data_IF_117447168018
#
_entry.id   IF_117447168018
#
_cell.length_a   1.000
_cell.length_b   1.000
_cell.length_c   1.000
_cell.angle_alpha   90.00
_cell.angle_beta   90.00
_cell.angle_gamma   90.00
#
_symmetry.space_group_name_H-M   'P 1'
#
loop_
_entity.id
_entity.type
_entity.pdbx_description
1 polymer ?
#
# COMPACT_ATOMS: atom_id res chain seq x y z
N UNK A 1 -28.45 -5.16 -24.56
CA UNK A 1 -27.41 -4.63 -24.05
C UNK A 1 -26.81 -5.70 -23.58
N UNK A 2 -25.28 -5.58 -24.14
CA UNK A 2 -24.43 -6.50 -23.06
C UNK A 2 -24.29 -5.73 -21.76
N UNK A 3 -23.78 -6.49 -21.21
CA UNK A 3 -23.44 -6.47 -19.90
C UNK A 3 -21.91 -6.23 -19.70
N UNK A 4 -21.83 -5.66 -18.31
CA UNK A 4 -20.63 -5.22 -18.24
C UNK A 4 -19.78 -6.24 -17.49
N UNK A 5 -18.52 -6.29 -17.58
CA UNK A 5 -17.93 -7.23 -17.35
C UNK A 5 -15.73 -6.62 -17.05
N UNK A 6 -15.73 -5.83 -15.92
CA UNK A 6 -14.61 -4.73 -15.40
C UNK A 6 -13.77 -6.03 -15.90
N UNK A 7 -12.53 -5.61 -16.33
CA UNK A 7 -11.07 -6.68 -16.20
C UNK A 7 -9.99 -6.43 -14.98
N UNK A 8 -10.19 -5.25 -14.40
CA UNK A 8 -8.93 -5.29 -13.89
C UNK A 8 -9.37 -4.29 -13.01
N UNK A 9 -8.84 -3.93 -11.50
CA UNK A 9 -8.88 -2.90 -10.44
C UNK A 9 -9.59 -1.61 -10.99
N UNK A 10 -8.54 -1.24 -11.48
CA UNK A 10 -9.09 0.24 -12.21
C UNK A 10 -10.53 0.77 -12.82
N UNK A 11 -10.71 -0.38 -13.60
CA UNK A 11 -12.21 -0.34 -14.01
C UNK A 11 -13.22 -0.68 -13.13
N UNK A 12 -13.08 -1.37 -12.15
CA UNK A 12 -13.79 -1.40 -10.92
C UNK A 12 -14.07 -0.09 -10.03
N UNK A 13 -12.67 0.49 -9.98
CA UNK A 13 -12.52 1.75 -9.08
C UNK A 13 -13.33 2.98 -10.08
N UNK A 14 -12.96 3.04 -10.95
CA UNK A 14 -13.94 3.54 -12.01
C UNK A 14 -15.16 3.43 -12.07
N UNK A 15 -16.16 2.39 -12.17
CA UNK A 15 -17.32 1.88 -11.26
C UNK A 15 -18.06 2.42 -10.54
N UNK A 16 -17.25 2.57 -9.10
CA UNK A 16 -17.70 3.01 -7.93
C UNK A 16 -17.16 4.38 -7.65
N UNK A 17 -16.56 4.78 -8.31
CA UNK A 17 -16.63 6.33 -7.86
C UNK A 17 -17.06 7.35 -9.12
N UNK A 18 -17.41 6.71 -10.72
CA UNK A 18 -17.68 7.51 -11.35
C UNK A 18 -18.76 7.45 -11.99
N UNK A 19 -19.01 5.72 -12.72
CA UNK A 19 -19.88 5.62 -13.33
C UNK A 19 -21.00 5.01 -12.65
N UNK A 20 -20.29 4.20 -11.54
CA UNK A 20 -22.17 3.80 -10.52
C UNK A 20 -23.10 3.24 -11.25
N UNK A 21 -22.98 1.85 -11.66
CA UNK A 21 -23.35 1.29 -13.06
C UNK A 21 -24.42 0.53 -11.73
N UNK A 22 -25.50 0.38 -12.01
CA UNK A 22 -26.02 -0.61 -11.53
C UNK A 22 -25.73 -2.38 -10.89
N UNK A 23 -26.23 -2.85 -10.08
CA UNK A 23 -25.66 -3.94 -9.50
C UNK A 23 -25.99 -5.17 -10.81
N UNK A 24 -27.60 -5.36 -11.48
CA UNK A 24 -27.84 -5.70 -13.06
C UNK A 24 -26.88 -5.26 -14.01
N UNK A 25 -26.39 -4.32 -14.13
CA UNK A 25 -25.39 -4.13 -15.02
C UNK A 25 -24.28 -4.79 -15.45
N UNK A 26 -23.86 -5.67 -14.41
CA UNK A 26 -22.56 -6.66 -14.56
C UNK A 26 -23.15 -7.86 -14.76
N UNK A 27 -21.82 -8.92 -15.73
CA UNK A 27 -22.16 -9.75 -15.54
C UNK A 27 -21.90 -10.91 -14.15
N UNK A 28 -22.49 -11.65 -14.07
CA UNK A 28 -22.28 -12.65 -12.80
C UNK A 28 -21.10 -12.51 -12.42
N UNK A 29 -20.66 -13.36 -13.38
CA UNK A 29 -19.22 -13.83 -13.48
C UNK A 29 -17.94 -12.90 -13.24
N UNK A 30 -18.77 -11.51 -13.42
CA UNK A 30 -17.48 -10.30 -13.66
C UNK A 30 -17.17 -9.80 -11.43
N UNK A 31 -17.85 -10.49 -10.96
CA UNK A 31 -17.38 -10.51 -9.64
C UNK A 31 -16.23 -11.04 -9.20
N UNK A 32 -16.06 -11.93 -10.05
CA UNK A 32 -14.87 -12.76 -9.27
C UNK A 32 -13.32 -11.99 -9.36
N UNK A 33 -13.33 -11.15 -10.79
CA UNK A 33 -12.71 -10.22 -10.56
C UNK A 33 -12.22 -9.15 -9.37
N UNK A 34 -13.76 -9.01 -8.98
CA UNK A 34 -13.72 -8.17 -7.87
C UNK A 34 -12.73 -7.87 -6.77
N UNK A 35 -11.38 -7.58 -6.50
CA UNK A 35 -10.69 -7.88 -5.03
C UNK A 35 -11.46 -6.69 -4.15
N UNK A 36 -12.02 -6.94 -3.11
CA UNK A 36 -12.35 -6.35 -1.90
C UNK A 36 -11.24 -5.77 -1.46
N UNK A 37 -10.19 -6.37 -1.02
CA UNK A 37 -8.99 -5.74 -0.35
C UNK A 37 -8.28 -4.75 -1.16
N UNK A 38 -8.19 -5.25 -2.37
CA UNK A 38 -7.14 -3.83 -3.07
C UNK A 38 -8.35 -2.34 -3.15
N UNK A 39 -9.66 -2.94 -3.68
CA UNK A 39 -10.50 -1.73 -3.63
C UNK A 39 -10.38 -1.01 -2.10
N UNK A 40 -10.14 -1.98 -0.85
CA UNK A 40 -10.48 -1.07 0.36
C UNK A 40 -8.83 -0.53 0.29
N UNK A 41 -7.77 -0.84 0.09
CA UNK A 41 -6.63 -0.22 0.56
C UNK A 41 -6.60 1.00 -1.09
N UNK A 42 -7.04 0.99 -2.41
CA UNK A 42 -6.67 2.15 -3.27
C UNK A 42 -7.97 3.28 -2.57
N UNK A 43 -8.98 2.85 -2.20
CA UNK A 43 -9.78 4.32 -1.48
C UNK A 43 -8.90 4.58 -0.58
N UNK A 44 -8.80 3.79 0.49
CA UNK A 44 -7.38 4.51 1.40
C UNK A 44 -6.77 4.94 1.62
N UNK A 45 -6.25 4.89 0.73
CA UNK A 45 -5.01 5.57 -0.15
C UNK A 45 -5.31 6.90 -0.34
N UNK A 46 -6.81 7.24 -0.79
CA UNK A 46 -6.75 8.76 -0.82
C UNK A 46 -7.08 9.88 0.03
N UNK A 47 -6.72 10.45 0.23
CA UNK A 47 -7.25 11.67 1.44
C UNK A 47 -8.65 12.17 1.67
N UNK A 48 -9.26 11.92 2.72
CA UNK A 48 -10.32 11.91 2.85
C UNK A 48 -11.26 11.05 2.67
N UNK A 49 -10.78 9.61 2.41
CA UNK A 49 -11.43 8.71 2.17
C UNK A 49 -11.52 7.21 2.89
N UNK A 50 -10.37 7.59 3.94
CA UNK A 50 -9.70 6.32 4.90
C UNK A 50 -11.08 6.02 5.85
N UNK A 51 -11.92 7.09 6.28
CA UNK A 51 -12.85 6.38 7.29
C UNK A 51 -14.03 5.91 6.34
N UNK A 52 -14.08 6.07 5.32
CA UNK A 52 -15.31 5.59 4.30
C UNK A 52 -14.54 3.67 3.55
N UNK A 53 -13.35 4.17 3.67
CA UNK A 53 -12.59 2.85 3.53
C UNK A 53 -12.34 2.05 4.80
N UNK A 54 -12.49 2.34 6.12
CA UNK A 54 -12.73 1.86 7.54
C UNK A 54 -14.23 1.34 7.71
N UNK A 55 -14.63 1.67 7.47
CA UNK A 55 -16.22 1.51 7.22
C UNK A 55 -16.93 0.17 6.39
N UNK A 56 -16.30 0.84 5.12
CA UNK A 56 -16.50 -0.56 4.18
C UNK A 56 -15.92 -1.66 4.72
N UNK A 57 -14.73 -1.24 5.31
CA UNK A 57 -14.07 -2.82 5.96
C UNK A 57 -14.87 -4.16 6.83
N UNK A 58 -15.80 -3.23 7.47
CA UNK A 58 -17.37 -3.89 8.45
C UNK A 58 -17.94 -5.09 7.36
N UNK A 59 -17.57 -4.70 6.31
CA UNK A 59 -18.49 -6.31 5.74
C UNK A 59 -17.83 -7.03 5.04
N UNK A 60 -18.37 -8.17 5.36
CA UNK A 60 -17.45 -9.34 4.71
C UNK A 60 -16.86 -9.20 3.53
N UNK A 61 -15.41 -9.56 3.15
CA UNK A 61 -14.75 -9.77 2.00
C UNK A 61 -15.89 -10.50 1.04
N UNK A 62 -16.49 -11.13 1.26
CA UNK A 62 -17.25 -11.88 -0.12
C UNK A 62 -18.51 -11.66 -0.37
N UNK A 63 -19.13 -10.73 0.40
CA UNK A 63 -19.94 -9.67 0.61
C UNK A 63 -19.68 -8.31 -1.10
N UNK A 64 -19.01 -8.92 -1.94
CA UNK A 64 -18.66 -7.72 -3.12
C UNK A 64 -19.33 -6.97 -3.66
N UNK A 65 -20.71 -6.96 -3.82
CA UNK A 65 -21.99 -6.45 -4.28
C UNK A 65 -22.65 -5.39 -3.50
N UNK A 66 -22.19 -5.34 -1.97
CA UNK A 66 -22.93 -5.18 -0.64
C UNK A 66 -21.58 -4.00 -1.02
N UNK A 67 -20.16 -4.29 -0.68
CA UNK A 67 -19.23 -3.54 -0.83
C UNK A 67 -19.17 -2.20 -1.68
N UNK A 68 -19.48 -2.70 -3.08
CA UNK A 68 -19.67 -2.32 -4.31
C UNK A 68 -20.63 -0.75 -4.60
N UNK A 69 -21.82 -1.04 -3.64
CA UNK A 69 -22.88 -0.50 -3.17
C UNK A 69 -22.36 0.67 -2.37
N UNK A 70 -21.75 0.16 -1.26
CA UNK A 70 -21.69 0.52 -0.38
C UNK A 70 -20.52 2.56 -1.10
N UNK A 71 -19.40 2.13 -1.46
CA UNK A 71 -18.52 2.73 -2.02
C UNK A 71 -19.70 3.64 -2.93
N UNK A 72 -20.26 3.17 -4.11
CA UNK A 72 -21.30 4.02 -5.02
C UNK A 72 -22.35 4.68 -4.12
N UNK A 73 -22.55 4.73 -2.88
CA UNK A 73 -23.30 5.48 -2.44
C UNK A 73 -22.64 6.42 -1.71
N UNK A 74 -21.36 6.36 -1.25
CA UNK A 74 -20.60 7.03 0.09
C UNK A 74 -19.64 7.76 -0.38
N UNK A 75 -18.98 7.55 -2.07
CA UNK A 75 -17.85 8.38 -2.49
C UNK A 75 -18.63 8.92 -3.50
N UNK A 76 -18.90 10.36 -3.69
CA UNK A 76 -18.54 11.48 -4.32
C UNK A 76 -18.40 11.16 -6.04
N UNK A 77 -19.43 11.37 -7.13
CA UNK A 77 -19.21 11.12 -8.48
C UNK A 77 -18.24 12.17 -8.99
N UNK A 78 -17.44 11.39 -9.15
CA UNK A 78 -16.17 12.25 -9.43
C UNK A 78 -15.05 11.46 -10.55
N UNK A 79 -14.62 11.83 -11.69
CA UNK A 79 -13.55 11.10 -12.26
C UNK A 79 -12.36 11.08 -11.29
N UNK A 80 -12.01 10.63 -10.49
CA UNK A 80 -10.66 10.48 -9.60
C UNK A 80 -9.77 9.26 -10.37
N UNK A 81 -7.88 9.71 -10.33
CA UNK A 81 -6.99 8.88 -10.21
C UNK A 81 -6.75 8.24 -8.74
N UNK A 82 -7.15 7.16 -8.41
CA UNK A 82 -6.77 6.44 -7.35
C UNK A 82 -5.80 6.11 -7.88
N UNK A 83 -4.41 6.25 -6.99
CA UNK A 83 -3.27 6.60 -7.25
C UNK A 83 -2.87 5.02 -6.27
N UNK A 84 -2.17 3.87 -6.63
CA UNK A 84 -1.23 3.11 -4.93
C UNK A 84 -0.33 3.71 -4.38
N UNK A 85 -0.60 4.20 -3.79
CA UNK A 85 1.13 4.96 -2.72
C UNK A 85 1.99 4.20 -2.65
N UNK A 86 2.76 3.67 -3.69
CA UNK A 86 3.76 2.64 -2.96
C UNK A 86 4.55 3.21 -1.53
N UNK A 87 4.65 2.46 -0.88
CA UNK A 87 5.77 2.61 0.78
C UNK A 87 7.13 2.87 -0.42
N UNK A 88 7.50 4.54 0.41
CA UNK A 88 8.47 5.20 -0.51
C UNK A 88 9.98 4.51 0.94
N UNK A 89 9.81 3.04 1.27
CA UNK A 89 10.56 2.38 1.82
C UNK A 89 11.59 2.63 0.91
N UNK A 90 12.99 3.18 0.88
CA UNK A 90 14.04 2.76 0.02
C UNK A 90 14.88 1.33 0.65
N UNK A 91 15.03 0.64 -0.56
CA UNK A 91 15.38 -0.98 0.28
C UNK A 91 17.07 -0.56 0.10
N UNK A 92 17.47 -0.97 1.51
CA UNK A 92 18.71 -0.34 1.90
C UNK A 92 20.24 -1.72 0.97
N UNK A 93 20.91 -1.18 0.54
CA UNK A 93 21.89 -2.36 0.67
C UNK A 93 22.64 -3.84 1.35
N UNK A 94 22.36 -4.80 1.24
CA UNK A 94 22.66 -5.36 2.49
C UNK A 94 24.36 -5.14 3.15
N UNK A 95 25.21 -5.07 2.81
CA UNK A 95 26.26 -4.17 3.03
C UNK A 95 25.73 -3.34 4.55
N UNK A 96 24.62 -2.42 4.35
CA UNK A 96 24.46 -2.11 5.71
C UNK A 96 23.21 -2.72 6.33
N UNK A 97 22.44 -3.65 5.95
CA UNK A 97 21.35 -4.35 5.97
C UNK A 97 22.51 -5.24 7.53
N UNK A 98 23.28 -6.12 6.98
CA UNK A 98 23.80 -6.70 7.72
C UNK A 98 24.53 -6.61 8.95
N UNK A 99 25.27 -5.21 9.33
CA UNK A 99 25.61 -4.65 10.31
C UNK A 99 24.26 -4.72 11.57
N UNK A 100 22.94 -3.97 10.79
CA UNK A 100 21.87 -3.20 11.67
C UNK A 100 21.24 -4.94 11.97
N UNK A 101 21.15 -5.77 11.05
CA UNK A 101 20.42 -7.54 11.60
C UNK A 101 21.80 -7.84 12.98
N UNK A 102 22.59 -7.32 13.34
CA UNK A 102 23.82 -8.07 14.01
C UNK A 102 23.81 -7.04 15.40
N UNK A 103 23.52 -5.73 15.10
CA UNK A 103 23.27 -4.62 16.19
C UNK A 103 21.47 -5.01 16.90
N UNK A 104 20.89 -4.81 16.12
CA UNK A 104 19.55 -4.70 17.24
C UNK A 104 18.94 -6.39 17.42
N UNK A 105 19.79 -7.33 16.58
CA UNK A 105 19.50 -8.93 16.67
C UNK A 105 17.98 -9.50 15.94
N UNK A 106 17.36 -8.41 14.62
CA UNK A 106 16.69 -8.75 14.31
C UNK A 106 16.62 -9.08 12.75
N UNK A 107 15.20 -9.33 12.02
CA UNK A 107 15.05 -9.92 10.57
C UNK A 107 15.70 -8.82 10.18
N UNK A 108 16.17 -9.13 8.39
CA UNK A 108 16.62 -7.74 7.41
C UNK A 108 15.38 -7.08 7.13
N UNK A 109 13.96 -7.57 7.36
CA UNK A 109 13.08 -6.53 7.14
C UNK A 109 12.99 -5.40 8.32
N UNK A 110 13.15 -5.76 9.58
CA UNK A 110 13.12 -4.53 10.80
C UNK A 110 13.96 -4.18 10.47
N UNK A 111 15.64 -4.26 10.12
CA UNK A 111 16.62 -3.85 10.58
C UNK A 111 16.39 -2.37 9.29
N UNK A 112 16.04 -2.97 7.88
CA UNK A 112 15.57 -2.33 7.25
C UNK A 112 14.54 -0.53 7.48
N UNK A 113 13.30 -1.07 8.10
CA UNK A 113 12.40 -0.20 8.88
C UNK A 113 13.47 0.52 9.78
N UNK A 114 14.00 0.23 10.47
CA UNK A 114 14.76 1.30 11.74
C UNK A 114 15.93 2.16 10.92
N UNK A 115 16.52 1.15 9.72
CA UNK A 115 17.50 2.39 8.97
C UNK A 115 16.47 3.36 8.11
N UNK A 116 15.69 3.53 8.42
CA UNK A 116 14.73 4.59 7.47
C UNK A 116 14.22 5.26 8.76
N UNK A 117 14.05 4.76 9.73
CA UNK A 117 13.41 6.05 10.84
C UNK A 117 14.63 6.57 11.59
N UNK A 118 15.87 5.95 11.81
CA UNK A 118 17.59 6.72 12.14
C UNK A 118 18.16 7.74 11.44
N UNK A 119 18.25 8.89 11.79
CA UNK A 119 19.21 9.87 11.41
C UNK A 119 20.69 9.04 11.30
N UNK A 120 21.22 10.02 10.24
CA UNK A 120 22.61 9.25 9.74
C UNK A 120 23.69 9.25 10.33
N UNK A 121 23.40 10.24 11.93
CA UNK A 121 24.46 10.12 13.34
C UNK A 121 23.95 8.88 14.03
N UNK A 122 22.83 8.86 14.15
CA UNK A 122 22.29 7.54 15.07
C UNK A 122 23.42 6.48 14.35
N UNK A 123 23.07 5.68 12.60
CA UNK A 123 23.67 5.16 11.96
C UNK A 123 24.83 5.02 12.28
N UNK A 124 25.67 6.14 12.18
CA UNK A 124 27.14 5.73 11.91
C UNK A 124 27.99 5.60 13.42
N UNK A 125 27.18 6.03 14.79
CA UNK A 125 27.23 5.88 15.88
C UNK A 125 27.05 4.53 16.42
N UNK A 126 26.34 3.27 15.85
CA UNK A 126 26.54 2.17 15.45
C UNK A 126 27.11 1.40 15.07
N UNK A 127 27.61 1.87 14.02
CA UNK A 127 28.48 1.29 12.86
C UNK A 127 29.69 1.47 13.78
N UNK A 128 30.13 2.55 14.26
CA UNK A 128 31.70 2.63 15.05
C UNK A 128 31.65 1.90 16.03
N UNK A 129 30.55 1.69 16.86
CA UNK A 129 29.98 0.42 18.29
C UNK A 129 30.04 -1.11 17.70
N UNK A 130 30.41 -1.22 16.17
CA UNK A 130 30.60 -2.09 16.30
C UNK A 130 31.67 -2.90 15.58
N UNK A 131 32.79 -1.95 15.17
CA UNK A 131 34.10 -1.88 14.96
C UNK A 131 34.35 -1.64 13.49
N UNK A 132 33.43 -0.92 12.51
CA UNK A 132 33.38 -0.42 11.28
C UNK A 132 34.47 0.52 10.78
N UNK A 133 35.49 0.03 10.34
CA UNK A 133 36.12 1.56 9.95
C UNK A 133 36.04 2.56 9.38
N UNK A 134 35.99 3.86 10.16
CA UNK A 134 35.86 5.03 8.71
C UNK A 134 35.35 5.05 7.63
N UNK A 135 36.34 4.53 7.07
CA UNK A 135 36.65 4.42 5.17
C UNK A 135 34.92 3.60 4.81
N UNK A 136 34.85 2.37 5.67
CA UNK A 136 33.55 1.76 5.50
C UNK A 136 32.14 2.52 5.68
N UNK A 137 32.53 3.26 6.77
CA UNK A 137 31.41 4.00 7.37
C UNK A 137 30.97 5.24 6.25
N UNK A 138 32.18 5.91 5.64
CA UNK A 138 31.57 6.68 4.86
C UNK A 138 31.05 6.61 3.92
N UNK A 139 31.54 5.33 3.21
CA UNK A 139 30.85 4.41 2.18
C UNK A 139 29.76 3.66 2.11
N UNK A 140 29.47 3.31 3.45
CA UNK A 140 28.02 2.86 3.59
C UNK A 140 27.21 4.37 3.90
N UNK A 141 27.36 5.39 4.59
CA UNK A 141 26.48 6.68 4.70
C UNK A 141 26.11 7.33 3.51
N UNK A 142 27.11 7.15 2.60
CA UNK A 142 26.91 7.97 1.54
C UNK A 142 25.68 7.10 0.36
N UNK A 143 25.20 6.16 0.61
CA UNK A 143 24.78 4.82 0.07
C UNK A 143 23.67 5.20 0.76
N UNK A 144 23.01 5.88 1.42
CA UNK A 144 21.60 5.93 2.67
C UNK A 144 21.34 7.32 2.14
#
# INVERSE_FOLDING_TARGET
>A
MSLLKPKNIFEWLNELTYKKSSLDSFEENAWENFNAYMVHRFVSMYQGYIEIANLAQKFSPTDKKGIYNFYCEMLPRKKMFLRYIKSKTKQNTLEILEPMVKYFECSFIEANEYINLLNKEDIKEILIKLGINEKEIKKLIKKL
#
